data_IF_885772000739
#
_entry.id   IF_885772000739
#
_cell.length_a   1.000
_cell.length_b   1.000
_cell.length_c   1.000
_cell.angle_alpha   90.00
_cell.angle_beta   90.00
_cell.angle_gamma   90.00
#
_symmetry.space_group_name_H-M   'P 1'
#
loop_
_entity.id
_entity.type
_entity.pdbx_description
1 polymer ?
#
# COMPACT_ATOMS: atom_id res chain seq x y z
N UNK A 1 -30.17 -8.38 -1.88
CA UNK A 1 -29.13 -7.95 -2.63
C UNK A 1 -27.92 -8.63 -1.87
N UNK A 2 -26.94 -8.70 -3.12
CA UNK A 2 -25.46 -8.91 -2.04
C UNK A 2 -24.71 -7.21 -1.73
N UNK A 3 -24.23 -7.66 -0.28
CA UNK A 3 -24.05 -6.88 0.22
C UNK A 3 -22.14 -6.39 0.28
N UNK A 4 -22.07 -5.37 0.91
CA UNK A 4 -20.80 -4.94 0.73
C UNK A 4 -19.87 -4.38 2.21
N UNK A 5 -19.04 -4.90 2.57
CA UNK A 5 -18.29 -4.53 3.96
C UNK A 5 -16.91 -3.72 3.17
N UNK A 6 -16.68 -2.84 3.58
CA UNK A 6 -15.16 -1.94 3.19
C UNK A 6 -15.09 -2.11 4.80
N UNK A 7 -13.59 -3.02 4.59
CA UNK A 7 -12.67 -3.11 5.88
C UNK A 7 -11.71 -2.46 5.55
N UNK A 8 -11.14 -1.57 6.77
CA UNK A 8 -10.11 -0.28 6.67
C UNK A 8 -9.37 -0.87 7.95
N UNK A 9 -7.93 -0.85 7.73
CA UNK A 9 -7.07 -1.00 8.78
C UNK A 9 -6.08 0.29 9.63
N UNK A 10 -6.57 0.60 10.44
CA UNK A 10 -5.85 1.58 11.02
C UNK A 10 -4.79 1.86 11.92
N UNK A 11 -3.94 2.42 12.20
CA UNK A 11 -3.11 3.46 12.98
C UNK A 11 -2.48 4.39 13.31
N UNK A 12 -2.87 4.97 14.00
CA UNK A 12 -2.66 6.78 14.01
C UNK A 12 -2.70 7.15 12.88
N UNK A 13 -3.84 7.27 12.06
CA UNK A 13 -4.17 8.05 10.94
C UNK A 13 -4.95 9.01 10.73
N UNK A 14 -5.24 9.61 12.06
CA UNK A 14 -6.36 10.84 11.95
C UNK A 14 -6.19 11.59 11.02
N UNK A 15 -5.35 11.71 10.53
CA UNK A 15 -4.98 12.76 9.01
C UNK A 15 -6.01 12.19 7.83
N UNK A 16 -6.12 11.08 7.85
CA UNK A 16 -6.54 10.59 6.56
C UNK A 16 -7.89 9.59 7.23
N UNK A 17 -8.39 9.03 8.46
CA UNK A 17 -9.20 8.15 8.44
C UNK A 17 -10.69 9.07 7.62
N UNK A 18 -10.82 9.98 8.30
CA UNK A 18 -12.62 10.55 7.64
C UNK A 18 -12.43 10.60 6.24
N UNK A 19 -11.37 10.98 5.45
CA UNK A 19 -11.87 10.91 4.08
C UNK A 19 -11.73 9.10 3.65
N UNK A 20 -11.32 8.77 4.24
CA UNK A 20 -11.25 7.53 3.81
C UNK A 20 -12.54 6.87 4.09
N UNK A 21 -12.91 6.91 5.31
CA UNK A 21 -14.38 6.51 5.50
C UNK A 21 -15.81 6.78 4.62
N UNK A 22 -15.44 8.41 4.31
CA UNK A 22 -15.83 8.94 3.59
C UNK A 22 -16.16 8.64 2.05
N UNK A 23 -14.93 8.01 1.74
CA UNK A 23 -14.72 7.73 0.17
C UNK A 23 -15.45 6.31 0.05
N UNK A 24 -15.43 5.57 0.66
CA UNK A 24 -16.27 4.02 0.94
C UNK A 24 -17.86 3.93 1.80
N UNK A 25 -18.11 5.47 1.76
CA UNK A 25 -19.53 5.29 2.87
C UNK A 25 -20.86 5.28 1.63
N UNK A 26 -20.29 4.23 0.26
CA UNK A 26 -21.49 3.67 -0.76
C UNK A 26 -21.72 2.38 0.09
N UNK A 27 -20.96 1.78 0.92
CA UNK A 27 -20.97 0.57 0.71
C UNK A 27 -21.71 0.16 2.45
N UNK A 28 -22.64 -0.51 2.44
CA UNK A 28 -23.49 -1.35 3.21
C UNK A 28 -22.93 -1.35 4.90
N UNK A 29 -21.72 -1.80 4.73
CA UNK A 29 -21.30 -1.42 6.59
C UNK A 29 -19.33 -1.14 5.49
N UNK A 30 -19.11 -0.04 6.91
CA UNK A 30 -17.80 0.56 7.01
C UNK A 30 -17.56 0.16 8.38
N UNK A 31 -16.59 -1.07 8.48
CA UNK A 31 -15.49 -1.57 9.55
C UNK A 31 -14.14 -1.23 9.70
N UNK A 32 -14.05 -0.15 10.86
CA UNK A 32 -11.80 0.47 10.99
C UNK A 32 -11.77 -1.01 11.54
N UNK A 33 -10.52 -1.48 11.73
CA UNK A 33 -9.81 -2.62 12.80
C UNK A 33 -8.64 -1.72 13.49
N UNK A 34 -8.72 -1.04 14.40
CA UNK A 34 -7.86 0.01 15.05
C UNK A 34 -6.81 -0.91 15.66
N UNK A 35 -5.43 -0.57 15.40
CA UNK A 35 -4.37 -1.25 16.18
C UNK A 35 -4.00 -0.15 17.27
N UNK A 36 -4.43 -0.09 18.12
CA UNK A 36 -4.71 0.73 19.38
C UNK A 36 -3.85 1.89 18.93
N UNK A 37 -4.52 2.96 18.37
CA UNK A 37 -4.16 4.15 17.58
C UNK A 37 -4.25 5.06 19.38
N UNK A 38 -3.37 6.33 19.47
CA UNK A 38 -3.05 7.07 20.58
C UNK A 38 -3.59 8.12 19.88
N UNK A 39 -3.86 8.64 19.32
CA UNK A 39 -4.09 10.17 18.49
C UNK A 39 -5.93 9.59 18.17
N UNK A 40 -6.58 10.62 17.29
CA UNK A 40 -7.78 10.91 17.33
C UNK A 40 -8.18 10.16 16.38
N UNK A 41 -7.45 8.90 15.77
CA UNK A 41 -8.14 7.92 14.50
C UNK A 41 -9.81 7.36 15.05
N UNK A 42 -9.81 6.79 16.16
CA UNK A 42 -10.86 5.99 16.42
C UNK A 42 -12.06 7.31 16.59
N UNK A 43 -11.84 8.26 17.39
CA UNK A 43 -13.03 9.54 17.43
C UNK A 43 -13.31 9.77 16.28
N UNK A 44 -12.52 10.13 15.14
CA UNK A 44 -12.82 10.32 13.48
C UNK A 44 -13.14 9.22 12.60
N UNK A 45 -12.78 8.31 13.37
CA UNK A 45 -13.42 7.39 12.10
C UNK A 45 -14.85 6.98 12.51
N UNK A 46 -14.96 6.84 14.07
CA UNK A 46 -17.11 6.56 14.80
C UNK A 46 -17.72 8.10 13.70
N UNK A 47 -17.05 9.07 13.72
CA UNK A 47 -17.56 10.36 13.79
C UNK A 47 -18.20 10.43 12.32
N UNK A 48 -17.68 9.85 11.45
CA UNK A 48 -17.47 9.60 10.25
C UNK A 48 -18.63 8.60 9.63
N UNK A 49 -19.37 8.15 10.04
CA UNK A 49 -20.24 6.79 10.57
C UNK A 49 -19.50 4.93 10.42
N UNK A 50 -18.00 4.90 10.55
CA UNK A 50 -17.67 3.60 10.67
C UNK A 50 -18.22 3.06 11.71
N UNK A 51 -18.01 2.08 11.92
CA UNK A 51 -18.07 0.96 13.22
C UNK A 51 -16.75 0.23 13.17
N UNK A 52 -16.24 0.51 14.71
CA UNK A 52 -14.54 0.29 15.01
C UNK A 52 -14.40 -0.79 15.83
N UNK A 53 -13.71 -1.85 15.96
CA UNK A 53 -12.55 -2.77 16.38
C UNK A 53 -11.98 -2.49 17.00
N UNK A 54 -10.96 -2.48 17.72
CA UNK A 54 -9.85 -2.13 18.52
C UNK A 54 -9.26 -4.34 18.69
N UNK A 55 -8.25 -4.13 18.02
CA UNK A 55 -7.37 -5.40 17.78
C UNK A 55 -6.24 -5.40 17.48
N UNK A 56 -4.92 -5.98 17.77
CA UNK A 56 -3.71 -6.22 18.18
C UNK A 56 -2.96 -6.38 16.76
N UNK A 57 -2.72 -5.82 15.96
CA UNK A 57 -1.78 -6.16 14.85
C UNK A 57 -0.68 -7.21 15.14
N UNK A 58 -0.58 -7.37 16.23
CA UNK A 58 0.83 -8.66 16.90
C UNK A 58 2.13 -8.48 15.71
N UNK A 59 2.05 -7.56 14.58
CA UNK A 59 3.12 -7.51 13.78
C UNK A 59 2.42 -8.92 12.25
N UNK A 60 1.26 -8.92 12.43
CA UNK A 60 0.91 -10.52 11.74
C UNK A 60 -0.51 -9.72 10.77
N UNK A 61 0.01 -8.81 9.99
CA UNK A 61 -0.82 -8.10 8.98
C UNK A 61 -1.73 -9.25 8.19
N UNK A 62 -1.54 -10.23 8.04
CA UNK A 62 -2.53 -11.63 7.61
C UNK A 62 -3.89 -11.53 8.46
N UNK A 63 -3.31 -11.82 10.08
CA UNK A 63 -4.05 -12.55 10.95
C UNK A 63 -4.93 -11.07 11.52
N UNK A 64 -4.78 -10.38 10.99
CA UNK A 64 -5.58 -8.72 10.88
C UNK A 64 -6.31 -8.54 10.09
N UNK A 65 -5.76 -8.82 8.48
CA UNK A 65 -7.08 -8.72 7.64
C UNK A 65 -8.06 -10.07 7.78
N UNK A 66 -8.08 -11.31 8.32
CA UNK A 66 -8.40 -12.33 8.68
C UNK A 66 -9.25 -12.26 9.83
N UNK A 67 -8.39 -11.52 10.67
CA UNK A 67 -10.00 -10.94 11.92
C UNK A 67 -11.09 -10.44 11.36
N UNK A 68 -10.57 -8.79 10.56
CA UNK A 68 -11.13 -8.04 9.71
C UNK A 68 -12.41 -9.09 8.89
N UNK A 69 -12.11 -9.54 8.18
CA UNK A 69 -12.93 -10.63 7.16
C UNK A 69 -14.28 -11.33 8.57
N UNK A 70 -13.41 -12.06 9.37
CA UNK A 70 -14.54 -12.80 10.36
C UNK A 70 -15.46 -11.47 10.75
N UNK A 71 -15.30 -10.39 10.93
CA UNK A 71 -16.61 -9.38 11.72
C UNK A 71 -17.35 -8.93 10.65
N UNK A 72 -16.67 -9.02 8.97
CA UNK A 72 -17.43 -8.60 8.19
C UNK A 72 -18.62 -8.92 8.26
N UNK A 73 -19.43 -8.25 7.99
CA UNK A 73 -21.16 -8.74 7.74
C UNK A 73 -21.93 -8.62 6.25
N UNK A 74 -21.08 -8.32 5.13
CA UNK A 74 -21.53 -8.62 4.00
C UNK A 74 -20.77 -9.77 3.18
N UNK A 75 -21.70 -10.06 2.42
CA UNK A 75 -21.22 -11.30 1.48
C UNK A 75 -19.79 -10.54 0.40
N UNK A 76 -19.70 -9.05 0.38
CA UNK A 76 -18.36 -8.82 -0.71
C UNK A 76 -17.38 -7.98 0.86
N UNK A 77 -16.13 -7.95 0.37
CA UNK A 77 -14.84 -7.18 0.91
C UNK A 77 -14.34 -6.36 0.02
N UNK A 78 -14.37 -5.51 0.36
CA UNK A 78 -13.30 -4.31 0.15
C UNK A 78 -12.73 -3.89 1.02
N UNK A 79 -11.11 -4.51 0.41
CA UNK A 79 -9.79 -3.75 1.70
C UNK A 79 -9.80 -2.44 1.09
N UNK A 80 -9.32 -1.55 1.96
CA UNK A 80 -9.07 0.03 1.62
C UNK A 80 -7.88 0.18 2.62
N UNK A 81 -6.90 1.15 2.65
CA UNK A 81 -6.11 1.23 3.47
C UNK A 81 -6.15 2.93 4.17
N UNK A 82 -5.95 3.16 5.39
CA UNK A 82 -6.50 4.50 5.54
C UNK A 82 -6.11 5.73 5.09
N UNK A 83 -4.84 5.01 4.42
CA UNK A 83 -4.12 6.07 3.21
C UNK A 83 -4.40 6.12 1.74
N UNK A 84 -5.64 5.19 1.41
CA UNK A 84 -5.94 5.15 0.18
C UNK A 84 -7.75 5.34 0.23
N UNK A 85 -8.12 6.09 -1.27
CA UNK A 85 -9.70 6.40 -1.36
C UNK A 85 -10.26 5.90 -2.60
N UNK A 86 -11.60 5.52 -2.66
CA UNK A 86 -11.98 5.14 -3.69
C UNK A 86 -12.65 6.28 -4.57
N UNK A 87 -12.57 6.67 -5.86
CA UNK A 87 -12.93 7.41 -6.30
C UNK A 87 -14.42 7.54 -6.77
N UNK A 88 -15.14 8.35 -7.18
CA UNK A 88 -16.63 7.88 -7.33
C UNK A 88 -17.05 7.11 -8.77
N UNK A 89 -16.32 7.47 -9.64
CA UNK A 89 -16.13 6.71 -10.87
C UNK A 89 -15.89 4.73 -10.26
N UNK A 90 -14.91 4.46 -9.55
CA UNK A 90 -14.69 3.43 -9.03
C UNK A 90 -15.33 2.89 -7.96
N UNK A 91 -16.21 3.40 -7.14
CA UNK A 91 -17.59 3.26 -6.21
C UNK A 91 -19.08 2.68 -6.78
N UNK A 92 -19.23 3.45 -8.55
CA UNK A 92 -20.17 3.40 -9.01
C UNK A 92 -19.84 1.86 -9.80
N UNK A 93 -18.57 1.60 -10.43
CA UNK A 93 -18.18 0.39 -11.03
C UNK A 93 -18.04 -0.95 -10.36
N UNK A 94 -17.85 -0.79 -8.53
CA UNK A 94 -17.78 -2.09 -8.09
C UNK A 94 -19.27 -1.98 -7.40
N UNK A 95 -20.47 -0.91 -7.27
CA UNK A 95 -22.18 -1.27 -7.30
C UNK A 95 -22.27 -1.89 -8.62
N UNK A 96 -21.83 -1.71 -9.92
CA UNK A 96 -22.47 -2.47 -10.94
C UNK A 96 -21.78 -3.88 -11.20
N UNK A 97 -20.66 -3.89 -10.31
CA UNK A 97 -19.97 -5.94 -10.10
C UNK A 97 -21.26 -6.14 -9.26
N UNK A 98 -21.06 -5.94 -7.95
CA UNK A 98 -21.27 -6.23 -6.82
C UNK A 98 -23.17 -6.82 -7.55
N UNK A 99 -23.93 -6.08 -7.86
CA UNK A 99 -25.12 -6.14 -8.36
C UNK A 99 -25.30 -7.12 -9.79
N UNK A 100 -24.13 -7.33 -10.64
CA UNK A 100 -24.37 -7.92 -11.38
C UNK A 100 -24.63 -9.62 -10.97
N UNK A 101 -23.65 -10.02 -10.17
CA UNK A 101 -24.19 -11.27 -9.61
C UNK A 101 -22.66 -12.10 -10.26
N UNK A 102 -22.03 -11.81 -10.62
CA UNK A 102 -20.64 -12.33 -11.54
C UNK A 102 -19.18 -12.39 -9.84
N UNK A 103 -19.39 -13.44 -9.64
CA UNK A 103 -18.53 -13.92 -8.46
C UNK A 103 -16.81 -13.79 -9.07
N UNK A 104 -16.63 -13.16 -8.76
CA UNK A 104 -15.10 -12.54 -9.13
C UNK A 104 -14.15 -11.91 -8.18
N UNK A 105 -12.96 -12.14 -8.14
CA UNK A 105 -12.04 -11.12 -7.53
C UNK A 105 -11.52 -10.04 -8.00
N UNK A 106 -11.73 -9.18 -8.09
CA UNK A 106 -11.58 -7.96 -8.85
C UNK A 106 -9.84 -6.91 -8.00
N UNK A 107 -8.87 -6.66 -8.91
CA UNK A 107 -7.91 -5.88 -8.73
C UNK A 107 -8.07 -4.21 -9.63
N UNK A 108 -7.50 -3.91 -8.22
CA UNK A 108 -7.85 -2.08 -8.60
C UNK A 108 -6.90 -1.66 -9.15
N UNK A 109 -6.92 -0.66 -10.05
CA UNK A 109 -5.92 0.62 -10.04
C UNK A 109 -5.51 1.27 -8.80
N UNK A 110 -4.26 1.18 -8.66
CA UNK A 110 -4.04 2.40 -7.37
C UNK A 110 -3.21 3.51 -8.10
N UNK A 111 -3.22 4.64 -7.66
CA UNK A 111 -2.84 6.00 -8.33
C UNK A 111 -1.92 6.75 -6.54
N UNK A 112 -0.63 6.46 -7.18
CA UNK A 112 -0.19 7.13 -5.66
C UNK A 112 0.43 8.67 -5.82
N UNK A 113 -0.24 8.96 -4.23
CA UNK A 113 0.08 10.86 -4.75
C UNK A 113 0.98 10.83 -3.82
N UNK A 114 1.59 12.01 -4.23
CA UNK A 114 2.84 12.32 -3.20
C UNK A 114 3.16 14.07 -3.08
N UNK A 115 2.43 14.20 -1.69
CA UNK A 115 1.75 15.14 -1.45
C UNK A 115 0.08 15.73 -2.70
N UNK A 116 0.65 16.82 -2.78
CA UNK A 116 -0.24 17.49 -3.62
C UNK A 116 -0.07 16.97 -5.76
N UNK A 117 0.90 15.94 -5.35
CA UNK A 117 1.44 15.90 -7.06
C UNK A 117 0.87 14.19 -7.27
N UNK A 118 0.15 13.91 -8.16
CA UNK A 118 -0.32 12.64 -9.13
C UNK A 118 1.02 12.08 -9.89
N UNK A 119 1.68 11.68 -9.48
CA UNK A 119 2.73 11.32 -10.30
C UNK A 119 2.21 9.78 -10.93
N UNK A 120 2.34 9.67 -12.34
CA UNK A 120 1.72 8.44 -13.35
C UNK A 120 3.06 7.89 -13.76
N UNK A 121 4.24 8.51 -13.64
CA UNK A 121 5.06 7.46 -13.83
C UNK A 121 6.92 7.55 -12.97
N UNK A 122 7.35 6.38 -13.44
CA UNK A 122 8.39 6.33 -12.98
C UNK A 122 7.93 5.45 -11.48
N UNK A 123 8.34 5.69 -10.48
CA UNK A 123 8.69 5.14 -8.99
C UNK A 123 7.46 5.38 -8.74
N UNK A 124 5.96 6.32 -8.91
CA UNK A 124 4.97 6.07 -8.11
C UNK A 124 3.74 6.10 -9.37
N UNK A 125 4.07 5.47 -10.17
CA UNK A 125 3.21 4.85 -11.16
C UNK A 125 2.09 3.71 -10.79
N UNK A 126 0.99 4.36 -11.57
CA UNK A 126 -0.05 3.13 -10.72
C UNK A 126 0.55 1.89 -10.88
N UNK A 127 -0.11 0.89 -9.89
CA UNK A 127 -0.03 -0.57 -9.52
C UNK A 127 -1.22 -0.96 -9.70
N UNK A 128 -1.43 -2.30 -9.68
CA UNK A 128 -2.31 -3.22 -9.52
C UNK A 128 -2.76 -3.62 -8.25
N UNK A 129 -3.41 -3.79 -7.10
CA UNK A 129 -4.07 -4.63 -6.15
C UNK A 129 -5.39 -5.32 -6.01
N UNK A 130 -5.27 -6.73 -5.71
CA UNK A 130 -6.54 -6.94 -4.90
C UNK A 130 -7.35 -6.90 -4.47
N UNK A 131 -8.41 -6.35 -4.15
CA UNK A 131 -8.98 -5.22 -3.25
C UNK A 131 -10.24 -5.72 -3.05
N UNK A 132 -11.60 -5.98 -4.30
CA UNK A 132 -12.54 -6.52 -3.81
C UNK A 132 -12.90 -7.57 -4.44
N UNK A 133 -13.53 -8.55 -3.41
CA UNK A 133 -14.08 -9.98 -3.95
C UNK A 133 -15.21 -10.32 -2.87
N UNK A 134 -15.54 -11.29 -3.43
CA UNK A 134 -16.47 -12.27 -2.35
C UNK A 134 -15.95 -12.70 -1.12
N UNK A 135 -16.86 -12.97 -0.06
CA UNK A 135 -16.48 -13.33 1.53
C UNK A 135 -16.11 -14.31 1.33
N UNK A 136 -16.62 -15.32 0.82
CA UNK A 136 -16.47 -16.93 0.85
C UNK A 136 -15.36 -17.45 0.41
N UNK A 137 -14.48 -18.17 0.82
CA UNK A 137 -13.58 -18.94 0.82
C UNK A 137 -12.31 -17.89 0.87
N UNK A 138 -12.54 -16.78 1.46
CA UNK A 138 -11.51 -15.87 1.17
C UNK A 138 -10.31 -15.73 2.20
N UNK A 139 -8.98 -16.00 2.18
CA UNK A 139 -8.06 -16.05 3.34
C UNK A 139 -6.86 -15.23 2.68
N UNK A 140 -6.19 -14.29 4.15
CA UNK A 140 -4.87 -14.19 4.19
C UNK A 140 -3.64 -14.75 4.57
N UNK A 141 -3.02 -14.70 3.36
CA UNK A 141 -1.92 -15.89 3.95
C UNK A 141 -0.42 -14.53 4.17
N UNK A 142 0.24 -14.95 4.91
CA UNK A 142 1.80 -14.72 4.66
C UNK A 142 1.86 -13.78 6.01
N UNK A 143 3.15 -13.25 7.01
CA UNK A 143 3.42 -12.58 7.74
C UNK A 143 3.62 -11.43 7.23
N UNK A 144 4.64 -10.95 6.89
CA UNK A 144 5.22 -9.58 6.01
C UNK A 144 4.92 -9.26 4.23
N UNK A 145 4.61 -10.29 3.42
CA UNK A 145 4.34 -9.79 2.33
C UNK A 145 2.84 -10.81 2.18
N UNK A 146 2.12 -10.26 2.51
CA UNK A 146 0.36 -10.59 2.56
C UNK A 146 0.04 -10.95 1.73
N UNK A 147 -0.59 -12.23 1.05
CA UNK A 147 -0.98 -12.44 -0.22
C UNK A 147 -2.20 -13.08 0.26
N UNK A 148 -3.46 -12.44 -0.84
CA UNK A 148 -4.78 -12.72 -0.58
C UNK A 148 -5.10 -13.85 -1.52
N UNK A 149 -6.23 -14.91 -0.67
CA UNK A 149 -6.29 -15.98 -1.82
C UNK A 149 -7.82 -15.83 -1.64
N UNK A 150 -8.29 -15.73 -3.03
CA UNK A 150 -9.42 -16.18 -3.36
C UNK A 150 -10.22 -17.12 -4.13
N UNK A 151 -11.27 -18.00 -3.80
CA UNK A 151 -10.91 -19.21 -4.92
C UNK A 151 -11.79 -18.85 -6.16
N UNK A 152 -12.45 -17.38 -6.16
CA UNK A 152 -12.79 -16.89 -7.93
C UNK A 152 -12.08 -16.35 -8.56
N UNK A 153 -12.42 -16.48 -9.91
CA UNK A 153 -11.65 -15.93 -10.99
C UNK A 153 -11.23 -14.76 -11.36
N UNK A 154 -9.77 -14.27 -11.35
CA UNK A 154 -9.12 -12.42 -11.62
C UNK A 154 -10.20 -11.85 -12.22
N UNK A 155 -10.35 -10.70 -12.09
CA UNK A 155 -10.59 -9.66 -12.94
C UNK A 155 -10.45 -7.96 -13.03
N UNK A 156 -10.51 -6.80 -13.74
CA UNK A 156 -10.11 -6.12 -13.10
C UNK A 156 -10.82 -4.63 -13.47
N UNK A 157 -11.11 -4.30 -12.45
CA UNK A 157 -11.79 -2.47 -12.44
C UNK A 157 -10.87 -1.24 -13.37
N UNK A 158 -11.63 -0.63 -13.68
CA UNK A 158 -10.60 0.61 -14.30
C UNK A 158 -11.19 2.13 -13.85
N UNK A 159 -11.59 2.54 -13.00
CA UNK A 159 -11.56 3.16 -11.49
C UNK A 159 -10.91 3.33 -11.41
N UNK A 160 -10.31 4.23 -10.65
CA UNK A 160 -9.10 4.82 -9.91
C UNK A 160 -9.01 5.02 -8.06
N UNK A 161 -8.19 3.94 -7.73
CA UNK A 161 -7.91 4.20 -5.87
C UNK A 161 -7.21 4.95 -5.77
N UNK A 162 -6.94 6.25 -5.05
CA UNK A 162 -5.55 7.22 -4.79
C UNK A 162 -5.29 6.73 -3.32
N UNK A 163 -3.97 6.46 -3.58
CA UNK A 163 -2.80 6.06 -2.51
C UNK A 163 -2.09 7.68 -2.30
N UNK A 164 -2.41 8.19 -0.68
CA UNK A 164 -1.70 8.99 -0.24
C UNK A 164 -0.17 8.60 0.13
N UNK A 165 0.73 7.94 -0.61
CA UNK A 165 1.88 7.52 0.30
C UNK A 165 2.72 8.13 0.51
N UNK A 166 2.87 9.80 0.85
CA UNK A 166 3.90 10.38 1.50
C UNK A 166 3.04 11.63 1.50
N UNK A 167 2.95 12.42 2.52
CA UNK A 167 2.46 13.81 3.22
C UNK A 167 3.32 15.10 2.75
N UNK A 168 4.58 14.58 3.57
CA UNK A 168 6.05 15.16 4.24
C UNK A 168 7.04 14.72 3.52
N UNK A 169 8.17 15.43 3.06
CA UNK A 169 9.54 15.13 3.05
C UNK A 169 10.53 14.25 3.87
N UNK A 170 10.01 14.57 5.63
CA UNK A 170 10.18 14.33 6.38
C UNK A 170 10.15 12.62 6.36
N UNK A 171 8.70 12.72 6.32
CA UNK A 171 7.78 11.10 6.04
C UNK A 171 8.53 10.59 5.48
N UNK A 172 8.84 10.82 4.03
CA UNK A 172 9.39 9.91 2.75
C UNK A 172 11.19 9.39 3.38
N UNK A 173 11.60 10.71 4.09
CA UNK A 173 12.94 10.20 4.22
C UNK A 173 13.09 9.46 5.60
N UNK A 174 12.31 9.38 6.58
CA UNK A 174 12.31 8.59 7.55
C UNK A 174 11.58 7.32 6.83
N UNK A 175 11.21 6.62 5.95
CA UNK A 175 10.33 5.57 5.53
C UNK A 175 12.01 4.91 4.63
N UNK A 176 12.55 5.82 4.14
CA UNK A 176 13.69 5.93 2.69
C UNK A 176 14.77 5.30 3.56
N UNK A 177 14.97 5.64 4.95
CA UNK A 177 15.98 5.29 5.89
C UNK A 177 16.10 3.90 6.21
N UNK A 178 14.62 3.78 7.26
CA UNK A 178 14.51 2.64 7.48
C UNK A 178 14.08 1.66 6.42
N UNK A 179 13.92 1.58 5.40
CA UNK A 179 13.99 0.17 4.17
C UNK A 179 14.99 -0.01 3.46
N UNK A 180 15.91 1.14 3.36
CA UNK A 180 17.18 0.81 2.90
C UNK A 180 17.79 0.36 3.96
N UNK A 181 17.73 0.30 5.45
CA UNK A 181 18.59 -0.91 6.00
C UNK A 181 18.08 -2.09 6.40
N UNK A 182 16.29 -2.20 6.28
CA UNK A 182 15.75 -3.51 6.35
C UNK A 182 16.22 -4.56 5.11
N UNK A 183 16.45 -3.70 3.70
CA UNK A 183 16.70 -4.50 2.62
C UNK A 183 18.47 -4.61 2.61
N UNK A 184 19.13 -4.09 3.16
CA UNK A 184 20.35 -4.53 3.51
C UNK A 184 20.62 -5.48 4.48
N UNK A 185 19.90 -5.50 5.58
CA UNK A 185 20.08 -6.69 6.52
C UNK A 185 19.28 -7.92 5.89
N UNK A 186 18.19 -7.70 5.06
CA UNK A 186 17.63 -9.29 4.55
C UNK A 186 18.55 -9.49 3.34
N UNK A 187 19.30 -8.96 2.35
CA UNK A 187 20.33 -9.08 1.45
C UNK A 187 21.66 -9.54 2.37
N UNK A 188 22.25 -9.24 2.94
CA UNK A 188 22.61 -10.12 4.29
C UNK A 188 22.35 -11.53 4.26
N UNK A 189 21.11 -11.46 5.18
CA UNK A 189 20.41 -13.00 5.33
C UNK A 189 20.75 -14.13 4.20
N UNK A 190 20.28 -13.50 3.26
CA UNK A 190 19.96 -14.02 1.86
C UNK A 190 21.48 -14.60 1.19
N UNK A 191 22.85 -13.70 1.87
CA UNK A 191 24.39 -14.35 1.70
C UNK A 191 24.58 -13.47 0.13
N UNK A 192 23.69 -12.26 -0.02
CA UNK A 192 24.19 -11.70 -1.48
C UNK A 192 25.96 -10.92 -1.00
N UNK A 193 26.37 -11.44 -1.51
CA UNK A 193 27.65 -10.07 -1.78
C UNK A 193 27.69 -9.16 -2.31
N UNK A 194 28.25 -8.05 -2.51
CA UNK A 194 28.45 -6.93 -2.32
C UNK A 194 29.88 -6.36 -3.38
N UNK A 195 29.54 -5.70 -4.61
CA UNK A 195 30.73 -4.94 -4.80
C UNK A 195 30.64 -3.81 -5.32
N UNK A 196 31.80 -2.99 -4.72
CA UNK A 196 31.77 -1.51 -4.47
C UNK A 196 31.39 -0.69 -6.16
N UNK A 197 32.79 -1.51 -7.25
CA UNK A 197 32.24 -0.87 -8.82
C UNK A 197 30.42 -0.69 -8.92
N UNK A 198 30.55 -2.30 -9.24
CA UNK A 198 29.12 -2.89 -9.96
C UNK A 198 27.71 -2.44 -9.02
N UNK A 199 27.58 -2.47 -7.60
CA UNK A 199 26.79 -2.36 -6.63
C UNK A 199 26.44 -0.89 -6.49
N UNK A 200 27.54 0.00 -5.93
CA UNK A 200 27.65 1.35 -5.59
C UNK A 200 27.42 2.16 -6.70
N UNK A 201 28.49 2.14 -7.66
CA UNK A 201 28.24 3.01 -8.73
C UNK A 201 27.65 2.74 -9.87
N UNK A 202 27.11 1.57 -10.50
CA UNK A 202 26.94 0.90 -11.92
C UNK A 202 25.20 1.26 -11.46
N UNK A 203 24.85 0.27 -10.63
CA UNK A 203 23.50 -0.39 -9.64
C UNK A 203 22.68 1.22 -10.02
N UNK A 204 22.77 2.03 -8.73
CA UNK A 204 22.40 3.32 -8.87
C UNK A 204 22.23 4.22 -10.33
N UNK A 205 23.13 4.16 -11.08
CA UNK A 205 22.78 4.88 -12.18
C UNK A 205 21.93 4.51 -12.76
N UNK A 206 21.92 2.86 -13.44
CA UNK A 206 20.81 2.08 -14.09
C UNK A 206 19.58 2.43 -13.32
N UNK A 207 19.49 2.07 -12.12
CA UNK A 207 18.08 2.88 -11.05
C UNK A 207 17.81 3.63 -11.96
N UNK A 208 18.12 4.74 -11.80
CA UNK A 208 17.97 6.16 -12.03
C UNK A 208 17.73 5.90 -13.84
N UNK A 209 18.37 5.84 -14.42
CA UNK A 209 17.95 5.42 -16.02
C UNK A 209 16.64 4.59 -16.53
N UNK A 210 16.39 3.76 -15.40
CA UNK A 210 15.35 2.70 -15.78
C UNK A 210 13.94 3.70 -14.97
N UNK A 211 13.83 4.31 -13.86
CA UNK A 211 12.97 4.87 -13.61
C UNK A 211 12.46 6.21 -14.76
N UNK A 212 13.45 7.39 -14.36
CA UNK A 212 13.26 8.62 -15.48
C UNK A 212 12.88 8.37 -16.66
N UNK A 213 13.41 7.56 -17.55
CA UNK A 213 13.93 7.13 -19.05
C UNK A 213 12.90 5.79 -19.41
N UNK A 214 13.18 4.99 -18.77
CA UNK A 214 12.51 3.20 -19.68
C UNK A 214 10.44 3.47 -18.66
N UNK A 215 11.11 4.03 -17.79
CA UNK A 215 9.55 3.98 -17.43
C UNK A 215 8.94 5.74 -17.63
N UNK A 216 9.09 6.33 -18.01
CA UNK A 216 8.82 7.60 -18.52
C UNK A 216 8.83 8.60 -17.50
N UNK A 217 9.35 8.51 -16.16
CA UNK A 217 9.60 9.69 -15.38
C UNK A 217 9.54 11.01 -15.37
N UNK A 218 10.51 11.23 -16.48
CA UNK A 218 10.44 12.83 -17.25
C UNK A 218 8.96 13.18 -17.67
N UNK A 219 8.06 12.08 -17.86
CA UNK A 219 6.88 12.94 -18.36
C UNK A 219 6.05 13.83 -16.91
N UNK A 220 6.49 13.18 -15.59
CA UNK A 220 5.65 13.80 -14.62
C UNK A 220 6.57 15.19 -13.99
N UNK A 221 7.51 15.66 -15.00
CA UNK A 221 8.32 16.94 -15.17
C UNK A 221 8.96 17.01 -13.45
N UNK A 222 9.26 17.93 -12.95
CA UNK A 222 10.08 18.28 -11.85
C UNK A 222 10.00 17.47 -10.78
N UNK A 223 8.66 16.51 -10.63
CA UNK A 223 8.40 16.03 -9.33
C UNK A 223 8.69 14.55 -9.88
N UNK A 224 9.04 14.16 -11.71
CA UNK A 224 9.76 13.11 -11.60
C UNK A 224 11.20 12.36 -11.85
N UNK A 225 11.79 14.02 -11.95
CA UNK A 225 13.00 13.95 -11.81
C UNK A 225 13.62 13.68 -10.31
N UNK A 226 12.85 14.67 -9.18
CA UNK A 226 13.39 14.45 -8.05
C UNK A 226 12.92 12.91 -7.66
N UNK A 227 12.01 12.27 -7.63
CA UNK A 227 11.26 11.04 -7.62
C UNK A 227 12.38 9.55 -8.61
N UNK A 228 12.90 10.31 -9.28
CA UNK A 228 13.90 9.17 -10.22
C UNK A 228 15.10 9.68 -9.35
N UNK A 229 15.78 10.92 -9.03
CA UNK A 229 17.13 11.00 -8.00
C UNK A 229 16.72 10.59 -7.04
N UNK A 230 15.94 10.53 -5.94
CA UNK A 230 15.73 9.68 -4.90
C UNK A 230 16.04 8.37 -4.85
N UNK A 231 15.66 7.92 -6.37
CA UNK A 231 15.56 6.31 -6.09
C UNK A 231 16.71 5.89 -6.52
N UNK A 232 17.43 6.63 -7.20
CA UNK A 232 18.94 6.62 -7.28
C UNK A 232 19.77 6.77 -6.01
N UNK A 233 19.59 7.65 -4.65
CA UNK A 233 20.17 7.56 -4.07
C UNK A 233 19.24 6.31 -2.63
N UNK A 234 18.02 5.75 -2.97
CA UNK A 234 17.61 4.58 -2.19
C UNK A 234 18.61 3.85 -2.63
N UNK A 235 19.01 3.28 -4.17
CA UNK A 235 19.67 2.10 -4.85
C UNK A 235 20.99 1.99 -3.93
N UNK A 236 21.98 3.38 -3.95
CA UNK A 236 23.40 3.96 -3.84
C UNK A 236 22.91 3.11 -1.98
N UNK A 237 22.18 4.21 -1.31
CA UNK A 237 22.61 3.65 0.25
C UNK A 237 21.91 2.25 0.48
N UNK A 238 21.26 1.80 0.25
CA UNK A 238 20.88 0.10 0.54
C UNK A 238 21.85 -0.25 0.31
N UNK A 239 22.75 -0.46 -1.20
CA UNK A 239 23.79 -1.20 -1.30
C UNK A 239 25.32 -0.80 -0.26
N UNK A 240 25.47 0.85 -0.09
CA UNK A 240 25.78 1.06 0.50
C UNK A 240 26.24 0.73 2.09
N UNK A 241 25.41 0.36 2.56
CA UNK A 241 25.09 -0.26 4.16
C UNK A 241 24.87 -1.73 3.77
N UNK A 242 24.79 -2.03 2.82
CA UNK A 242 25.02 -3.90 2.45
C UNK A 242 26.65 -3.77 2.75
N UNK A 243 27.10 -3.13 2.01
CA UNK A 243 28.69 -3.43 1.70
C UNK A 243 29.19 -2.60 3.28
N UNK A 244 28.92 -1.68 3.66
CA UNK A 244 29.61 -2.03 5.27
C UNK A 244 29.24 -3.02 6.24
N UNK A 245 28.03 -3.45 6.44
CA UNK A 245 27.34 -4.42 7.09
C UNK A 245 27.91 -6.02 6.87
N UNK A 246 28.82 -5.97 5.27
CA UNK A 246 29.80 -7.20 5.45
C UNK A 246 31.17 -7.00 5.69
N UNK A 247 31.64 -5.68 5.73
CA UNK A 247 32.61 -5.09 6.25
C UNK A 247 33.28 -5.47 7.57
N UNK A 248 32.29 -4.67 8.44
CA UNK A 248 32.56 -4.39 9.52
C UNK A 248 31.58 -5.51 10.67
N UNK A 249 31.64 -6.48 10.67
CA UNK A 249 31.35 -7.50 11.21
C UNK A 249 29.54 -6.98 11.96
N UNK A 250 28.82 -6.25 10.98
CA UNK A 250 27.42 -6.08 10.83
C UNK A 250 26.94 -4.90 11.87
N UNK A 251 27.49 -3.68 12.37
CA UNK A 251 27.38 -2.72 12.64
C UNK A 251 26.66 -1.60 11.49
N UNK A 252 25.43 -1.18 11.49
CA UNK A 252 25.11 0.28 10.38
C UNK A 252 25.05 1.65 11.08
#
# INVERSE_FOLDING_TARGET
MATLTALILAKNEERHISECVASVAFADEVLVIDDFSTDETVALAQASGAKVITHALNGDWSQQRNFAVSEATGDWILFVDADERISPPLADEIREVIHSGDMKAYELRRYNVFRHNKAVHGSLRPDRVLRLMPKEGLVVEGNVHETIKSPYPYSRLHGKMYHYTYESWDQYFTKFNRYTTLAAVKYKEQGKTCSFYRDILVRPAWAFFKIYILQKGFLDGKIGFVLSMNHYFYTLTKYAKLYWLLKDGGEL
#
